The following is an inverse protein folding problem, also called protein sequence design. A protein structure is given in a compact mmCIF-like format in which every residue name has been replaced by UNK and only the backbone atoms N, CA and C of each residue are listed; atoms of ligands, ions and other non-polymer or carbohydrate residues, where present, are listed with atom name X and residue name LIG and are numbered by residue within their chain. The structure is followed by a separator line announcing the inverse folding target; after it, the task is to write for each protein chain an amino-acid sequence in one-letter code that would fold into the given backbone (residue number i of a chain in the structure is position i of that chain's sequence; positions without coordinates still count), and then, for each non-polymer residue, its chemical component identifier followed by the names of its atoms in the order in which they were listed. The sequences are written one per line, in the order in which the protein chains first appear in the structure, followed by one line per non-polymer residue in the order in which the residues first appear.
data_IF_372517493045
#
_entry.id   IF_372517493045
#
_cell.length_a   1.000
_cell.length_b   1.000
_cell.length_c   1.000
_cell.angle_alpha   90.00
_cell.angle_beta   90.00
_cell.angle_gamma   90.00
#
_symmetry.space_group_name_H-M   'P 1'
#
loop_
_entity.id
_entity.type
_entity.pdbx_description
1 polymer ?
#
# COMPACT_ATOMS: atom_id res chain seq x y z
N UNK A 1 9.50 -8.77 2.61
CA UNK A 1 8.34 -7.52 3.73
C UNK A 1 9.34 -6.96 4.05
N UNK A 2 10.80 -7.49 4.82
CA UNK A 2 11.70 -6.82 5.45
C UNK A 2 12.13 -5.61 4.47
N UNK A 3 12.07 -4.52 5.14
CA UNK A 3 12.53 -3.23 4.55
C UNK A 3 11.74 -2.31 3.96
N UNK A 4 10.06 -3.33 4.00
CA UNK A 4 8.99 -2.75 3.28
C UNK A 4 8.14 -1.26 3.67
N UNK A 5 7.90 -0.36 3.02
CA UNK A 5 6.94 0.80 3.43
C UNK A 5 5.66 0.30 3.04
N UNK A 6 4.59 0.30 3.86
CA UNK A 6 3.24 -0.30 4.20
C UNK A 6 2.10 0.52 4.27
N UNK A 7 1.28 0.41 3.55
CA UNK A 7 -0.03 0.61 3.96
C UNK A 7 -0.92 -0.11 4.15
N UNK A 8 -1.60 -0.31 5.16
CA UNK A 8 -2.85 -1.61 5.59
C UNK A 8 -4.16 -0.36 5.79
N UNK A 9 -5.30 -0.41 4.78
CA UNK A 9 -6.81 -0.14 5.18
C UNK A 9 -7.66 -0.92 4.13
N UNK A 10 -8.77 -0.39 4.73
CA UNK A 10 -10.07 -1.50 4.03
C UNK A 10 -10.65 -0.50 5.03
N UNK A 11 -12.57 -1.28 4.88
CA UNK A 11 -13.83 -0.94 5.41
C UNK A 11 -14.55 -1.86 6.26
N UNK A 12 -14.77 -1.69 7.28
CA UNK A 12 -15.35 -2.15 8.75
C UNK A 12 -16.31 -1.61 9.22
N UNK A 13 -17.41 -1.88 8.70
CA UNK A 13 -18.58 -1.69 9.65
C UNK A 13 -18.87 -0.48 8.83
N UNK A 14 -18.73 -0.28 7.87
CA UNK A 14 -18.88 1.10 7.11
C UNK A 14 -18.32 2.23 7.32
N UNK A 15 -16.83 1.69 7.83
CA UNK A 15 -15.93 3.00 8.27
C UNK A 15 -15.26 2.53 7.79
N UNK A 16 -13.98 3.45 7.38
CA UNK A 16 -12.91 3.22 6.72
C UNK A 16 -11.74 3.44 7.99
N UNK A 17 -10.56 2.60 7.67
CA UNK A 17 -9.32 1.89 8.00
C UNK A 17 -8.05 2.44 7.62
N UNK A 18 -7.25 2.86 7.90
CA UNK A 18 -6.01 3.14 7.23
C UNK A 18 -4.94 3.57 7.98
N UNK A 19 -3.67 3.35 8.05
CA UNK A 19 -2.13 3.66 8.20
C UNK A 19 -1.69 2.91 7.66
N UNK A 20 -0.27 3.99 8.28
CA UNK A 20 1.18 3.85 7.47
C UNK A 20 2.05 2.54 8.92
N UNK A 21 2.84 1.95 7.79
CA UNK A 21 3.59 0.39 8.61
C UNK A 21 4.73 0.51 7.82
N UNK A 22 5.54 0.13 8.79
CA UNK A 22 6.78 -0.31 8.30
C UNK A 22 7.29 -1.87 8.49
N UNK A 23 8.02 -2.63 7.69
CA UNK A 23 8.20 -4.09 8.16
C UNK A 23 9.98 -4.05 8.96
N UNK A 24 10.18 -4.79 10.10
CA UNK A 24 11.42 -4.62 10.29
C UNK A 24 12.19 -5.95 10.43
N UNK A 25 11.00 -7.16 9.94
CA UNK A 25 10.85 -8.57 9.57
C UNK A 25 10.39 -9.71 8.87
N UNK A 26 10.33 -10.48 9.61
CA UNK A 26 9.16 -11.87 9.45
C UNK A 26 8.49 -11.75 10.47
N UNK A 27 7.61 -10.35 10.62
CA UNK A 27 6.36 -10.94 11.54
C UNK A 27 5.49 -9.43 10.64
N UNK A 28 4.62 -9.23 11.95
CA UNK A 28 3.65 -8.04 11.52
C UNK A 28 4.14 -7.07 11.62
N UNK A 29 3.60 -6.03 10.36
CA UNK A 29 4.21 -4.73 10.35
C UNK A 29 4.13 -4.34 11.35
N UNK A 30 4.80 -2.71 11.47
CA UNK A 30 4.71 -2.06 12.84
C UNK A 30 3.84 -0.41 12.66
N UNK A 31 4.03 -0.10 12.93
CA UNK A 31 2.68 1.03 12.72
C UNK A 31 3.90 2.27 12.70
N UNK A 32 3.54 2.82 11.58
CA UNK A 32 5.13 4.36 11.25
C UNK A 32 4.87 5.18 12.22
N UNK A 33 6.28 5.59 12.87
CA UNK A 33 6.26 6.77 13.79
C UNK A 33 5.81 8.01 12.74
N UNK A 34 6.29 8.25 11.30
CA UNK A 34 5.93 9.21 10.31
C UNK A 34 4.68 8.57 9.92
N UNK A 35 3.83 9.68 9.41
CA UNK A 35 2.58 8.70 8.51
C UNK A 35 2.15 9.63 7.14
N UNK A 36 3.40 8.97 6.39
CA UNK A 36 3.24 9.95 4.95
C UNK A 36 2.50 9.63 3.97
N UNK A 37 1.82 8.63 3.91
CA UNK A 37 0.48 7.93 3.01
C UNK A 37 -0.17 8.74 3.92
N UNK A 38 -1.44 9.35 2.78
CA UNK A 38 -2.54 10.10 3.08
C UNK A 38 -3.54 9.32 2.18
N UNK A 39 -4.72 9.15 2.97
CA UNK A 39 -5.86 8.17 2.02
C UNK A 39 -6.72 9.62 1.62
N UNK A 40 -6.90 9.56 0.38
CA UNK A 40 -7.90 10.33 -0.31
C UNK A 40 -9.38 10.28 -0.40
N UNK A 41 -9.73 8.55 -0.83
CA UNK A 41 -10.86 8.15 -0.34
C UNK A 41 -11.02 6.74 -0.62
N UNK A 42 -12.15 5.94 0.05
CA UNK A 42 -12.43 5.19 0.59
C UNK A 42 -13.65 4.56 -0.43
N UNK A 43 -13.71 3.34 -0.96
CA UNK A 43 -15.37 2.56 -1.45
C UNK A 43 -14.92 1.23 -1.46
N UNK A 44 -16.04 0.93 -1.15
CA UNK A 44 -16.15 -0.77 -1.08
C UNK A 44 -17.73 -1.58 -1.88
N UNK A 45 -17.50 -2.44 -2.59
CA UNK A 45 -19.00 -2.99 -3.59
C UNK A 45 -18.46 -4.77 -3.06
N UNK A 46 -19.49 -5.05 -3.85
CA UNK A 46 -19.77 -6.76 -3.77
C UNK A 46 -18.66 -7.51 -4.15
N UNK A 47 -17.20 -7.13 -5.32
CA UNK A 47 -16.53 -7.63 -5.35
C UNK A 47 -15.02 -6.98 -4.52
N UNK A 48 -14.91 -5.88 -4.58
CA UNK A 48 -13.85 -5.30 -3.89
C UNK A 48 -13.80 -3.89 -3.05
N UNK A 49 -12.30 -3.60 -2.21
CA UNK A 49 -12.43 -2.57 -1.58
C UNK A 49 -11.79 -1.83 -2.84
N UNK A 50 -11.75 -0.13 -3.08
CA UNK A 50 -10.93 0.59 -3.11
C UNK A 50 -10.16 1.59 -2.94
N UNK A 51 -9.02 1.65 -2.12
CA UNK A 51 -8.21 3.01 -1.44
C UNK A 51 -7.64 3.43 -2.27
N UNK A 52 -8.12 4.89 -2.61
CA UNK A 52 -6.87 5.71 -2.92
C UNK A 52 -6.55 6.71 -1.97
N UNK A 53 -5.13 6.97 -2.53
CA UNK A 53 -3.66 7.32 -1.59
C UNK A 53 -3.01 8.58 -2.48
N UNK A 54 -2.66 8.87 -1.47
CA UNK A 54 -1.16 10.26 -2.33
C UNK A 54 -0.27 10.39 -1.18
N UNK A 55 0.71 10.34 -1.99
CA UNK A 55 2.43 10.08 -0.76
C UNK A 55 3.34 11.45 -1.67
N UNK A 56 4.18 11.37 -0.74
CA UNK A 56 5.56 12.21 -1.50
C UNK A 56 6.03 11.51 -2.01
N UNK A 57 7.34 11.38 -3.18
CA UNK A 57 8.18 10.86 -4.07
C UNK A 57 9.38 10.56 -2.72
N UNK A 58 9.89 11.18 -1.87
CA UNK A 58 10.64 11.13 -0.99
C UNK A 58 10.26 12.12 0.36
N UNK A 59 9.94 11.35 1.85
CA UNK A 59 9.56 11.43 2.69
C UNK A 59 10.39 11.98 3.62
N UNK A 60 12.25 11.71 3.45
CA UNK A 60 13.20 11.63 4.26
C UNK A 60 12.83 11.26 5.63
N UNK A 61 12.15 10.39 5.23
CA UNK A 61 12.22 8.99 6.55
C UNK A 61 13.15 7.94 6.23
N UNK A 62 13.85 7.56 7.05
CA UNK A 62 14.66 6.35 7.09
C UNK A 62 13.35 5.23 7.07
N UNK A 63 12.64 4.80 7.00
CA UNK A 63 11.72 3.90 7.30
C UNK A 63 10.55 3.40 6.31
N UNK A 64 11.28 4.73 5.28
CA UNK A 64 10.35 4.76 4.21
C UNK A 64 11.04 4.05 2.67
N UNK A 65 10.51 3.63 1.40
CA UNK A 65 11.35 4.21 0.46
C UNK A 65 10.85 4.88 -0.24
N UNK A 66 12.00 5.41 -0.87
CA UNK A 66 11.61 6.58 -1.62
C UNK A 66 11.50 6.16 -2.96
N UNK A 67 10.10 6.81 -3.83
CA UNK A 67 9.49 6.58 -5.07
C UNK A 67 10.46 7.68 -6.21
N UNK A 68 11.67 7.20 -6.93
CA UNK A 68 12.34 7.27 -8.04
C UNK A 68 12.33 6.77 -9.34
N UNK A 69 13.35 7.04 -10.06
CA UNK A 69 12.92 6.34 -11.68
C UNK A 69 13.67 5.08 -11.95
N UNK A 70 13.68 4.53 -10.53
CA UNK A 70 14.27 3.05 -10.34
C UNK A 70 13.18 2.34 -10.77
N UNK A 71 13.48 0.98 -10.82
CA UNK A 71 12.48 0.15 -11.03
C UNK A 71 11.81 -0.02 -9.28
N UNK A 72 11.55 -0.27 -9.04
CA UNK A 72 10.65 -0.31 -7.35
C UNK A 72 9.86 -2.01 -7.45
N UNK A 73 9.94 -2.56 -6.44
CA UNK A 73 9.90 -3.91 -6.14
C UNK A 73 8.49 -3.42 -5.24
N UNK A 74 6.88 -3.32 -5.93
CA UNK A 74 5.95 -3.43 -5.55
C UNK A 74 5.48 -4.93 -4.87
N UNK A 75 4.92 -5.06 -3.71
CA UNK A 75 4.56 -6.08 -2.71
C UNK A 75 2.93 -5.83 -2.51
N UNK A 76 2.33 -7.11 -2.34
CA UNK A 76 0.75 -6.92 -2.15
C UNK A 76 0.19 -7.93 -1.18
N UNK A 77 -0.59 -7.89 -0.58
CA UNK A 77 -1.29 -8.82 0.27
C UNK A 77 -2.78 -8.86 0.48
N UNK A 78 -3.89 -9.56 0.40
CA UNK A 78 -5.07 -9.75 1.00
C UNK A 78 -5.10 -10.29 2.51
N UNK A 79 -6.14 -9.59 3.20
CA UNK A 79 -6.63 -10.33 4.34
C UNK A 79 -7.82 -11.22 4.11
N UNK A 80 -8.65 -12.30 4.34
CA UNK A 80 -9.70 -12.87 4.78
C UNK A 80 -10.69 -11.90 5.78
N UNK A 81 -10.23 -10.82 6.56
CA UNK A 81 -11.26 -10.11 7.35
C UNK A 81 -10.55 -9.09 7.66
N UNK A 82 -11.23 -8.02 7.94
CA UNK A 82 -10.58 -6.56 8.48
C UNK A 82 -9.42 -7.05 9.54
N UNK A 83 -9.24 -7.65 10.65
CA UNK A 83 -8.22 -8.11 11.61
C UNK A 83 -6.71 -7.66 10.67
N UNK A 84 -5.71 -7.37 11.14
CA UNK A 84 -4.61 -7.52 10.70
C UNK A 84 -3.96 -9.00 11.07
N UNK A 85 -4.34 -9.42 10.27
CA UNK A 85 -3.53 -11.08 9.93
C UNK A 85 -2.68 -11.47 8.94
N UNK A 86 -1.72 -12.49 9.18
CA UNK A 86 -1.49 -13.44 8.44
C UNK A 86 -2.25 -13.30 7.35
N UNK A 87 -1.83 -12.79 5.83
CA UNK A 87 -2.67 -13.08 4.42
C UNK A 87 -2.81 -14.19 3.94
N UNK A 88 -3.75 -14.88 3.61
CA UNK A 88 -3.86 -16.10 2.46
C UNK A 88 -3.19 -15.66 1.52
N UNK A 89 -3.71 -14.47 0.09
CA UNK A 89 -3.23 -14.47 -0.50
C UNK A 89 -1.77 -13.13 -0.75
N UNK A 90 -1.02 -13.03 -1.60
CA UNK A 90 -0.25 -11.98 -1.63
C UNK A 90 0.74 -12.16 -2.82
N UNK A 91 1.38 -11.28 -3.41
CA UNK A 91 2.38 -10.96 -4.45
C UNK A 91 3.10 -10.46 -4.71
N UNK A 92 3.92 -10.02 -5.78
CA UNK A 92 4.79 -8.95 -5.44
C UNK A 92 5.35 -8.85 -7.32
N UNK A 93 5.34 -7.46 -7.86
CA UNK A 93 5.63 -7.41 -8.90
C UNK A 93 6.73 -6.38 -8.96
N UNK A 94 7.85 -5.70 -9.80
CA UNK A 94 8.66 -4.89 -10.15
C UNK A 94 8.17 -3.99 -11.64
N UNK A 95 7.63 -2.76 -11.21
CA UNK A 95 7.27 -1.50 -11.97
C UNK A 95 8.32 -0.23 -11.85
N UNK A 96 8.45 0.33 -12.87
CA UNK A 96 9.21 1.99 -12.65
C UNK A 96 7.36 2.97 -12.21
N UNK A 97 7.85 2.96 -10.97
CA UNK A 97 6.33 4.20 -10.71
C UNK A 97 6.07 5.46 -11.84
N UNK A 98 7.33 5.59 -11.78
CA UNK A 98 7.17 7.11 -12.76
C UNK A 98 7.40 7.11 -14.45
N UNK A 99 7.66 5.35 -15.10
CA UNK A 99 6.99 5.74 -15.83
C UNK A 99 5.73 6.26 -16.43
N UNK A 100 5.93 6.15 -17.98
CA UNK A 100 4.41 6.68 -18.73
C UNK A 100 3.72 5.64 -18.13
N UNK A 101 2.69 5.46 -18.30
CA UNK A 101 1.42 4.59 -18.40
C UNK A 101 1.57 4.07 -19.96
N UNK A 102 1.71 2.70 -19.05
CA UNK A 102 1.22 2.01 -20.72
C UNK A 102 0.42 2.34 -21.51
N UNK A 103 0.31 2.57 -23.21
CA UNK A 103 -0.66 2.78 -24.01
C UNK A 103 -1.96 1.89 -23.95
N UNK A 104 -2.27 1.47 -22.98
CA UNK A 104 -3.13 0.56 -22.91
C UNK A 104 -4.44 0.80 -21.71
N UNK A 105 -3.92 1.75 -21.04
CA UNK A 105 -5.21 2.43 -19.73
C UNK A 105 -6.02 3.24 -21.10
N UNK A 106 -6.73 2.60 -22.38
CA UNK A 106 -7.54 3.65 -22.24
C UNK A 106 -9.28 3.22 -21.99
N UNK A 107 -9.68 3.44 -20.65
CA UNK A 107 -10.76 3.47 -19.88
C UNK A 107 -11.71 4.10 -21.33
N UNK A 108 -12.25 3.23 -21.91
CA UNK A 108 -13.79 3.39 -22.47
C UNK A 108 -14.85 4.02 -21.55
#
# INVERSE_FOLDING_TARGET
MKGADIIIGGIQDGKSYFADYHAIGRQAPIVDASQDWALLSTSQNVTHTTLKVTRVFNTCDNEDVSINNDTTKIIWAIGDTDNILHHRKRGADSVNILDAPASQWNAT
#
